data_IF_456084021876
#
_entry.id   IF_456084021876
#
_cell.length_a   1.000
_cell.length_b   1.000
_cell.length_c   1.000
_cell.angle_alpha   90.00
_cell.angle_beta   90.00
_cell.angle_gamma   90.00
#
_symmetry.space_group_name_H-M   'P 1'
#
loop_
_entity.id
_entity.type
_entity.pdbx_description
1 polymer ?
#
# COMPACT_ATOMS: atom_id res chain seq x y z
N UNK A 1 7.04 26.58 -5.60
CA UNK A 1 7.27 25.66 -5.02
C UNK A 1 9.11 26.57 -4.64
N UNK A 2 9.73 27.15 -5.28
CA UNK A 2 11.15 27.94 -5.12
C UNK A 2 10.96 28.76 -3.88
N UNK A 3 10.01 29.50 -3.91
CA UNK A 3 9.71 30.89 -2.76
C UNK A 3 9.20 30.39 -1.90
N UNK A 4 8.45 29.10 -1.81
CA UNK A 4 8.06 28.25 0.04
C UNK A 4 9.21 27.93 0.51
N UNK A 5 10.44 27.83 -0.46
CA UNK A 5 11.72 26.64 -0.07
C UNK A 5 12.96 27.82 0.44
N UNK A 6 12.20 28.87 0.25
CA UNK A 6 13.46 30.31 0.87
C UNK A 6 14.00 30.01 2.51
N UNK A 7 12.74 29.74 2.57
CA UNK A 7 13.44 30.34 4.68
C UNK A 7 13.66 28.64 4.99
N UNK A 8 13.64 27.33 4.39
CA UNK A 8 14.32 26.00 4.78
C UNK A 8 15.32 25.75 4.40
N UNK A 9 16.37 25.82 5.52
CA UNK A 9 18.14 25.09 4.88
C UNK A 9 18.94 23.57 4.70
N UNK A 10 17.30 23.12 5.21
CA UNK A 10 17.69 21.58 5.04
C UNK A 10 16.95 21.02 2.95
N UNK A 11 17.75 19.86 2.94
CA UNK A 11 17.47 19.92 1.44
C UNK A 11 15.98 18.78 1.83
N UNK A 12 15.52 18.25 0.33
CA UNK A 12 13.72 18.04 0.39
C UNK A 12 13.94 16.57 1.27
N UNK A 13 14.88 15.91 0.82
CA UNK A 13 15.07 14.34 1.27
C UNK A 13 15.16 14.37 2.98
N UNK A 14 15.92 15.44 3.42
CA UNK A 14 16.04 15.40 5.19
C UNK A 14 14.60 16.08 5.40
N UNK A 15 13.94 16.93 5.05
CA UNK A 15 12.92 18.06 5.32
C UNK A 15 11.72 16.32 5.71
N UNK A 16 11.61 15.60 4.12
CA UNK A 16 10.65 14.38 4.20
C UNK A 16 10.79 13.48 5.23
N UNK A 17 12.38 13.08 5.12
CA UNK A 17 12.61 11.90 6.16
C UNK A 17 12.25 12.19 7.76
N UNK A 18 12.61 13.58 8.12
CA UNK A 18 12.33 14.09 9.26
C UNK A 18 10.38 14.36 9.64
N UNK A 19 9.72 14.37 8.68
CA UNK A 19 8.34 14.39 8.90
C UNK A 19 7.66 13.02 8.63
N UNK A 20 8.04 12.08 8.14
CA UNK A 20 8.21 10.63 7.95
C UNK A 20 8.21 9.91 9.15
N UNK A 21 8.96 10.09 9.36
CA UNK A 21 9.90 9.70 10.88
C UNK A 21 8.80 10.11 12.00
N UNK A 22 8.54 11.43 12.14
CA UNK A 22 7.95 11.95 13.31
C UNK A 22 6.28 11.59 13.28
N UNK A 23 5.85 11.26 11.97
CA UNK A 23 4.62 10.49 11.82
C UNK A 23 4.46 9.02 12.18
N UNK A 24 5.36 8.28 11.90
CA UNK A 24 5.89 6.87 12.18
C UNK A 24 6.16 6.82 13.62
N UNK A 25 6.67 7.42 14.59
CA UNK A 25 6.44 7.84 15.54
C UNK A 25 5.13 7.93 16.38
N UNK A 26 4.60 9.33 16.13
CA UNK A 26 3.23 9.64 16.65
C UNK A 26 2.39 8.30 16.34
N UNK A 27 1.88 7.05 15.32
CA UNK A 27 1.10 6.27 14.92
C UNK A 27 1.65 5.01 15.77
N UNK A 28 3.00 4.81 16.03
CA UNK A 28 3.76 3.94 17.37
C UNK A 28 2.87 4.06 17.80
N UNK A 29 2.94 5.25 18.74
CA UNK A 29 2.92 5.91 19.79
C UNK A 29 1.21 5.64 20.35
N UNK A 30 0.43 6.11 19.36
CA UNK A 30 -0.72 6.23 19.04
C UNK A 30 -0.93 4.52 19.33
N UNK A 31 -0.41 3.26 18.54
CA UNK A 31 -1.19 2.47 18.62
C UNK A 31 -0.79 1.27 19.96
N UNK A 32 -0.01 2.33 20.83
CA UNK A 32 0.41 1.54 22.10
C UNK A 32 -0.45 2.07 23.38
N UNK A 33 -1.54 3.09 22.80
CA UNK A 33 -1.75 3.77 24.38
C UNK A 33 -3.85 3.38 24.08
N UNK A 34 -4.38 3.42 24.96
CA UNK A 34 -5.91 3.34 24.74
C UNK A 34 -6.74 4.13 23.89
N UNK A 35 -7.53 3.74 23.57
CA UNK A 35 -8.09 4.03 22.09
C UNK A 35 -8.59 5.65 22.14
N UNK A 36 -8.56 5.74 22.92
CA UNK A 36 -9.35 7.46 23.31
C UNK A 36 -8.12 8.59 23.54
N UNK A 37 -7.08 7.72 24.03
CA UNK A 37 -6.17 8.90 24.60
C UNK A 37 -4.92 8.91 23.12
N UNK A 38 -4.84 7.64 22.74
CA UNK A 38 -4.57 7.32 21.44
C UNK A 38 -4.96 8.58 20.32
N UNK A 39 -6.21 8.72 20.04
CA UNK A 39 -6.80 9.18 19.37
C UNK A 39 -6.68 10.51 19.29
N UNK A 40 -6.65 11.16 20.64
CA UNK A 40 -6.71 12.70 21.05
C UNK A 40 -4.69 12.95 20.46
N UNK A 41 -3.95 11.85 21.30
CA UNK A 41 -2.37 12.35 20.90
C UNK A 41 -2.16 12.67 19.82
N UNK A 42 -3.00 11.94 18.44
CA UNK A 42 -2.29 11.54 17.08
C UNK A 42 -2.82 13.46 16.35
N UNK A 43 -4.16 13.67 16.89
CA UNK A 43 -4.37 14.76 16.15
C UNK A 43 -4.26 16.09 16.80
N UNK A 44 -3.70 16.22 18.14
CA UNK A 44 -3.07 17.55 18.46
C UNK A 44 -1.66 17.45 18.46
N UNK A 45 -0.78 15.86 18.96
CA UNK A 45 0.74 16.21 18.27
C UNK A 45 0.74 16.33 16.81
N UNK A 46 0.11 15.89 16.05
CA UNK A 46 0.36 16.07 14.55
C UNK A 46 -0.22 17.33 14.21
N UNK A 47 -1.40 18.38 14.46
CA UNK A 47 -1.27 20.00 14.59
C UNK A 47 -0.11 20.07 15.10
N UNK A 48 0.17 19.99 16.30
CA UNK A 48 1.57 20.80 16.94
C UNK A 48 2.66 20.60 16.03
N UNK A 49 3.03 19.13 15.93
CA UNK A 49 4.32 19.00 15.28
C UNK A 49 4.58 19.75 13.85
N UNK A 50 3.41 19.69 12.96
CA UNK A 50 3.43 20.17 11.81
C UNK A 50 3.43 21.18 11.98
N UNK A 51 2.27 22.31 12.55
CA UNK A 51 2.68 23.41 12.57
C UNK A 51 3.68 24.29 13.08
N UNK A 52 4.60 23.87 14.60
CA UNK A 52 5.90 24.02 14.94
C UNK A 52 6.93 23.83 13.87
N UNK A 53 6.63 22.72 12.88
CA UNK A 53 7.78 22.73 12.26
C UNK A 53 7.95 23.53 11.43
N UNK A 54 6.90 23.77 10.54
CA UNK A 54 6.33 24.84 9.46
C UNK A 54 7.19 26.29 10.20
N UNK A 55 6.66 26.86 11.49
CA UNK A 55 6.88 28.33 11.97
C UNK A 55 8.39 28.22 12.70
N UNK A 56 9.02 26.91 12.58
CA UNK A 56 10.74 26.72 13.00
C UNK A 56 11.59 26.94 11.45
N UNK A 57 10.60 26.85 10.30
CA UNK A 57 11.65 26.49 9.06
C UNK A 57 12.07 25.68 9.17
N UNK A 58 11.74 24.74 9.35
CA UNK A 58 12.04 23.26 9.25
C UNK A 58 11.90 22.09 8.19
N UNK A 59 10.63 22.75 8.02
CA UNK A 59 10.04 22.23 6.39
C UNK A 59 8.83 23.46 5.78
N UNK A 60 8.85 23.16 4.14
CA UNK A 60 7.95 23.64 3.90
C UNK A 60 6.61 23.22 4.02
N UNK A 61 5.46 23.63 3.79
CA UNK A 61 3.91 23.92 4.06
C UNK A 61 3.94 22.62 2.54
N UNK A 62 4.05 22.74 1.54
CA UNK A 62 3.33 21.84 0.36
C UNK A 62 4.20 20.14 0.55
N UNK A 63 5.53 20.33 1.55
CA UNK A 63 6.04 19.35 1.60
C UNK A 63 5.35 18.57 3.14
N UNK A 64 4.73 19.52 3.85
CA UNK A 64 3.84 18.74 4.98
C UNK A 64 2.74 18.07 4.04
N UNK A 65 1.93 19.15 3.56
CA UNK A 65 0.78 18.80 2.91
C UNK A 65 0.91 17.57 1.90
N UNK A 66 1.86 17.24 1.22
CA UNK A 66 2.46 15.87 0.81
C UNK A 66 2.32 14.70 1.61
N UNK A 67 3.35 14.64 2.51
CA UNK A 67 3.28 13.61 3.39
C UNK A 67 2.36 13.20 4.51
N UNK A 68 1.41 14.37 4.47
CA UNK A 68 0.16 14.16 5.19
C UNK A 68 -0.72 13.33 4.52
N UNK A 69 -0.64 13.77 3.39
CA UNK A 69 -1.71 13.15 2.41
C UNK A 69 -1.20 11.41 1.88
N UNK A 70 0.29 11.35 2.07
CA UNK A 70 0.87 9.80 2.33
C UNK A 70 0.47 9.15 2.82
N UNK A 71 0.37 9.71 4.39
CA UNK A 71 0.07 9.37 5.91
C UNK A 71 -1.33 8.67 5.63
N UNK A 72 -2.58 9.38 5.22
CA UNK A 72 -3.69 9.26 5.21
C UNK A 72 -3.96 8.21 4.21
N UNK A 73 -3.35 8.15 3.21
CA UNK A 73 -3.51 7.26 1.83
C UNK A 73 -3.12 5.40 2.44
N UNK A 74 -1.89 5.81 3.26
CA UNK A 74 -1.89 4.22 4.01
C UNK A 74 -2.66 4.00 4.84
N UNK A 75 -3.72 4.28 5.23
CA UNK A 75 -4.64 3.69 5.99
C UNK A 75 -5.92 3.22 4.96
N UNK A 76 -5.83 3.37 3.64
CA UNK A 76 -6.59 2.94 2.57
C UNK A 76 -6.08 1.34 2.46
N UNK A 77 -5.10 0.84 3.07
CA UNK A 77 -4.46 -0.58 3.31
C UNK A 77 -5.20 -1.55 3.83
N UNK A 78 -5.90 -2.49 3.69
CA UNK A 78 -6.97 -3.36 4.70
C UNK A 78 -5.85 -3.86 5.57
N UNK A 79 -5.01 -4.54 5.19
CA UNK A 79 -3.86 -5.39 5.67
C UNK A 79 -3.05 -4.69 6.63
N UNK A 80 -3.00 -4.98 7.94
CA UNK A 80 -1.62 -3.76 8.63
C UNK A 80 -0.67 -4.18 8.36
N UNK A 81 0.01 -5.73 7.77
CA UNK A 81 0.76 -6.25 7.82
C UNK A 81 1.68 -5.42 6.37
N UNK A 82 0.87 -5.82 5.60
CA UNK A 82 0.74 -4.68 3.94
C UNK A 82 0.93 -3.26 3.99
N UNK A 83 0.48 -2.60 4.87
CA UNK A 83 0.72 -0.91 5.10
C UNK A 83 1.91 -1.01 5.61
N UNK A 84 2.30 -1.84 6.38
CA UNK A 84 4.09 -1.67 7.35
C UNK A 84 5.01 -1.69 6.35
N UNK A 85 4.75 -2.84 5.19
CA UNK A 85 5.42 -2.99 4.21
C UNK A 85 5.47 -1.63 3.45
N UNK A 86 4.57 -1.51 2.76
CA UNK A 86 4.70 0.10 2.14
C UNK A 86 5.13 1.23 2.83
N UNK A 87 5.07 1.16 4.18
CA UNK A 87 5.52 2.27 4.59
C UNK A 87 7.32 1.93 4.63
N UNK A 88 7.68 1.10 5.02
CA UNK A 88 9.08 0.41 4.47
C UNK A 88 9.67 1.01 3.23
N UNK A 89 8.67 0.80 2.39
CA UNK A 89 9.26 0.81 1.49
C UNK A 89 9.51 2.48 0.45
N UNK A 90 9.01 2.92 1.68
CA UNK A 90 8.99 4.38 1.51
C UNK A 90 10.36 4.70 1.31
N UNK A 91 11.07 4.77 2.58
CA UNK A 91 12.55 4.90 2.93
C UNK A 91 13.24 4.85 1.37
N UNK A 92 13.56 3.94 0.89
CA UNK A 92 14.64 3.24 -0.02
C UNK A 92 14.13 4.37 -1.30
N UNK A 93 12.64 4.53 -1.33
CA UNK A 93 12.16 5.19 -2.63
C UNK A 93 12.34 6.63 -2.69
N UNK A 94 12.82 7.01 -1.29
CA UNK A 94 13.23 8.29 -1.01
C UNK A 94 14.94 9.01 -1.38
N UNK A 95 15.58 7.47 -1.01
CA UNK A 95 17.11 7.82 -1.23
C UNK A 95 16.71 7.69 -3.39
N UNK A 96 16.41 6.73 -3.63
CA UNK A 96 16.62 6.43 -4.79
C UNK A 96 16.15 7.95 -5.65
N UNK A 97 15.14 8.79 -5.31
CA UNK A 97 14.70 9.40 -5.92
C UNK A 97 15.28 11.00 -5.95
N UNK A 98 16.37 11.14 -4.54
CA UNK A 98 17.30 11.78 -3.99
C UNK A 98 18.55 12.02 -5.35
N UNK A 99 19.02 10.42 -5.11
CA UNK A 99 20.72 10.41 -6.37
C UNK A 99 19.74 10.43 -7.36
N UNK A 100 19.04 9.72 -8.30
CA UNK A 100 18.44 9.46 -9.34
C UNK A 100 17.33 10.24 -9.84
N UNK A 101 16.72 11.34 -9.13
CA UNK A 101 15.09 11.78 -9.47
C UNK A 101 14.08 10.74 -9.48
N UNK A 102 13.92 11.13 -10.94
CA UNK A 102 12.31 10.24 -11.78
C UNK A 102 13.12 8.94 -12.09
N UNK A 103 14.65 9.32 -12.55
CA UNK A 103 15.11 7.72 -13.03
C UNK A 103 15.38 6.85 -11.76
N UNK A 104 15.90 7.61 -10.72
CA UNK A 104 15.80 6.60 -9.39
C UNK A 104 15.01 6.04 -9.07
N UNK A 105 13.81 6.87 -9.12
CA UNK A 105 12.41 6.32 -8.88
C UNK A 105 12.25 4.87 -9.74
N UNK A 106 12.14 5.05 -11.06
CA UNK A 106 11.80 4.33 -12.01
C UNK A 106 12.80 2.63 -11.69
N UNK A 107 14.03 3.10 -11.56
CA UNK A 107 14.89 1.55 -11.31
C UNK A 107 14.67 1.35 -9.91
N UNK A 108 14.24 1.99 -8.89
CA UNK A 108 13.27 1.33 -7.39
C UNK A 108 12.25 0.33 -8.12
N UNK A 109 10.84 0.68 -9.04
CA UNK A 109 10.30 0.11 -9.17
C UNK A 109 10.61 -1.12 -9.87
N UNK A 110 11.91 -1.19 -10.45
CA UNK A 110 11.58 -2.24 -11.49
C UNK A 110 12.46 -3.16 -10.47
N UNK A 111 13.04 -3.04 -9.24
CA UNK A 111 13.92 -3.68 -8.29
C UNK A 111 12.90 -4.29 -7.54
N UNK A 112 12.01 -3.31 -7.04
CA UNK A 112 11.02 -3.77 -6.29
C UNK A 112 9.54 -4.74 -7.23
N UNK A 113 9.63 -4.81 -8.38
CA UNK A 113 8.90 -5.60 -9.32
C UNK A 113 9.59 -6.87 -9.34
N UNK A 114 10.73 -6.81 -9.91
CA UNK A 114 12.02 -8.23 -9.98
C UNK A 114 11.90 -8.97 -8.44
N UNK A 115 11.79 -8.29 -7.49
CA UNK A 115 11.88 -8.45 -6.23
C UNK A 115 10.43 -9.61 -6.15
N UNK A 116 9.62 -8.87 -6.62
CA UNK A 116 8.23 -9.71 -5.93
C UNK A 116 7.76 -10.63 -6.76
N UNK A 117 8.42 -10.78 -8.40
CA UNK A 117 7.96 -11.91 -9.23
C UNK A 117 8.77 -13.02 -8.78
N UNK A 118 10.28 -12.74 -8.17
CA UNK A 118 11.10 -13.45 -7.74
C UNK A 118 10.47 -14.22 -6.04
N UNK A 119 9.57 -13.88 -5.54
CA UNK A 119 9.08 -13.90 -4.16
C UNK A 119 8.44 -15.56 -4.19
N UNK A 120 8.49 -16.67 -3.79
CA UNK A 120 7.45 -18.21 -3.75
C UNK A 120 7.14 -17.86 -2.59
N UNK A 121 6.06 -18.43 -1.65
CA UNK A 121 5.08 -19.00 -0.58
C UNK A 121 4.44 -20.65 -1.35
N UNK A 122 5.63 -21.50 -0.34
CA UNK A 122 4.77 -22.56 0.00
C UNK A 122 5.50 -23.85 -1.79
N UNK A 123 6.50 -23.03 -2.01
CA UNK A 123 6.95 -23.92 -3.12
C UNK A 123 5.81 -23.01 -5.03
N UNK A 124 4.89 -22.00 -4.76
CA UNK A 124 4.19 -21.37 -5.51
C UNK A 124 4.52 -20.01 -5.77
N UNK A 125 4.86 -19.49 -6.75
CA UNK A 125 5.59 -17.62 -7.28
C UNK A 125 4.06 -17.07 -6.22
N UNK A 126 4.51 -16.36 -5.60
CA UNK A 126 3.94 -15.15 -5.15
C UNK A 126 2.55 -14.14 -5.69
N UNK A 127 3.59 -13.93 -6.51
CA UNK A 127 3.09 -12.89 -7.65
C UNK A 127 2.08 -14.41 -8.85
N UNK A 128 0.63 -13.89 -9.25
CA UNK A 128 0.15 -14.43 -9.92
C UNK A 128 0.01 -14.24 -11.76
N UNK A 129 1.12 -13.00 -11.73
CA UNK A 129 1.43 -12.65 -13.12
C UNK A 129 2.00 -13.40 -13.75
N UNK A 130 2.91 -14.30 -13.65
CA UNK A 130 3.70 -15.27 -14.52
C UNK A 130 3.82 -16.78 -14.02
N UNK A 131 3.12 -17.59 -14.90
CA UNK A 131 2.96 -17.35 -16.16
C UNK A 131 1.88 -16.33 -16.25
N UNK A 132 1.64 -15.81 -17.31
CA UNK A 132 0.16 -15.07 -17.86
C UNK A 132 -1.03 -16.02 -18.65
N UNK A 133 -1.57 -17.05 -17.96
CA UNK A 133 -2.57 -17.63 -18.15
C UNK A 133 -3.97 -16.81 -18.30
N UNK A 134 -4.36 -16.76 -19.46
CA UNK A 134 -5.83 -15.34 -19.71
C UNK A 134 -6.81 -16.19 -18.51
N UNK A 135 -7.07 -17.60 -18.05
CA UNK A 135 -7.99 -18.21 -17.34
C UNK A 135 -7.62 -17.59 -15.87
N UNK A 136 -6.04 -17.49 -15.38
CA UNK A 136 -5.78 -16.97 -14.34
C UNK A 136 -6.24 -15.56 -14.23
N UNK A 137 -5.80 -14.74 -14.72
CA UNK A 137 -6.09 -13.45 -15.15
C UNK A 137 -7.80 -12.68 -14.44
N UNK A 138 -8.56 -13.52 -15.27
CA UNK A 138 -9.81 -13.38 -14.67
C UNK A 138 -10.16 -13.03 -13.40
N UNK A 139 -9.97 -13.66 -12.34
CA UNK A 139 -10.02 -14.05 -11.18
C UNK A 139 -8.72 -13.32 -10.15
N UNK A 140 -7.94 -12.92 -10.86
CA UNK A 140 -7.15 -11.95 -10.15
C UNK A 140 -6.81 -10.96 -10.27
N UNK A 141 -7.16 -9.90 -11.00
CA UNK A 141 -7.10 -9.03 -11.43
C UNK A 141 -8.50 -8.06 -10.97
N UNK A 142 -9.09 -8.40 -12.18
CA UNK A 142 -10.60 -7.69 -11.67
C UNK A 142 -11.73 -9.09 -11.41
N UNK A 143 -12.73 -9.31 -10.25
CA UNK A 143 -13.34 -10.32 -9.58
C UNK A 143 -14.47 -10.67 -10.71
N UNK A 144 -14.66 -11.49 -12.07
CA UNK A 144 -15.99 -11.41 -12.61
C UNK A 144 -16.68 -12.28 -11.84
N UNK A 145 -18.52 -11.99 -12.47
CA UNK A 145 -19.37 -12.61 -11.67
C UNK A 145 -18.97 -14.02 -11.45
N UNK A 146 -19.24 -14.86 -10.62
CA UNK A 146 -19.38 -16.50 -10.71
C UNK A 146 -19.93 -16.88 -11.92
N UNK A 147 -21.18 -16.43 -12.37
CA UNK A 147 -21.75 -17.18 -13.59
C UNK A 147 -20.43 -17.58 -14.55
N UNK A 148 -19.34 -16.50 -14.66
CA UNK A 148 -18.52 -16.54 -15.64
C UNK A 148 -17.38 -17.01 -15.71
N UNK A 149 -17.21 -18.01 -14.27
CA UNK A 149 -16.09 -18.21 -13.70
C UNK A 149 -15.87 -19.96 -13.88
N UNK A 150 -16.43 -20.35 -14.49
CA UNK A 150 -16.50 -21.84 -14.92
C UNK A 150 -15.13 -22.82 -14.85
N UNK A 151 -13.60 -22.42 -14.68
CA UNK A 151 -12.68 -22.96 -14.44
C UNK A 151 -12.27 -22.60 -12.70
N UNK A 152 -11.41 -23.72 -12.32
CA UNK A 152 -10.98 -23.95 -11.30
C UNK A 152 -9.27 -23.22 -11.73
N UNK A 153 -9.00 -22.24 -10.62
CA UNK A 153 -7.02 -22.24 -11.04
C UNK A 153 -6.34 -23.03 -11.43
N UNK A 154 -5.52 -23.17 -12.45
CA UNK A 154 -4.87 -24.04 -13.21
C UNK A 154 -3.18 -24.23 -11.65
N UNK A 155 -3.07 -23.12 -11.01
CA UNK A 155 -1.98 -22.93 -9.99
C UNK A 155 -2.46 -23.76 -8.79
N UNK A 156 -4.07 -24.20 -8.71
CA UNK A 156 -3.90 -24.68 -7.42
C UNK A 156 -4.21 -26.41 -7.85
N UNK A 157 -4.17 -26.33 -9.48
CA UNK A 157 -3.79 -28.13 -9.05
C UNK A 157 -5.13 -29.11 -8.77
N UNK A 158 -6.35 -28.28 -9.13
CA UNK A 158 -7.35 -28.47 -8.91
C UNK A 158 -7.35 -30.80 -9.63
N UNK A 159 -8.17 -30.82 -8.75
CA UNK A 159 -8.17 -32.85 -9.39
C UNK A 159 -9.43 -32.41 -10.51
N UNK A 160 -10.25 -31.42 -9.97
CA UNK A 160 -11.29 -30.70 -11.32
C UNK A 160 -11.31 -29.95 -12.02
N UNK A 161 -11.27 -29.94 -13.26
CA UNK A 161 -10.72 -28.65 -13.89
C UNK A 161 -12.21 -27.53 -13.63
N UNK A 162 -13.21 -28.08 -14.07
CA UNK A 162 -14.54 -27.19 -14.15
C UNK A 162 -15.00 -27.14 -12.61
N UNK A 163 -15.70 -26.28 -12.07
CA UNK A 163 -16.52 -25.29 -10.72
C UNK A 163 -17.30 -26.85 -10.18
N UNK A 164 -18.19 -26.35 -11.85
CA UNK A 164 -20.17 -27.23 -11.26
C UNK A 164 -20.27 -27.50 -12.68
N UNK A 165 -20.76 -28.65 -12.67
CA UNK A 165 -21.60 -28.95 -13.74
C UNK A 165 -22.82 -28.15 -14.63
N UNK A 166 -23.01 -27.43 -15.25
CA UNK A 166 -23.89 -26.77 -15.59
C UNK A 166 -25.40 -26.82 -15.50
N UNK A 167 -25.52 -28.11 -14.75
CA UNK A 167 -27.18 -28.53 -14.08
C UNK A 167 -27.24 -28.14 -12.72
N UNK A 168 -26.67 -28.15 -12.01
CA UNK A 168 -26.68 -28.01 -10.31
C UNK A 168 -27.05 -26.44 -9.86
N UNK A 169 -27.07 -24.96 -10.56
CA UNK A 169 -27.30 -24.05 -9.92
C UNK A 169 -28.30 -23.50 -9.87
N UNK A 170 -29.72 -24.36 -11.21
CA UNK A 170 -31.12 -24.03 -11.33
C UNK A 170 -31.64 -25.07 -10.41
N UNK A 171 -31.07 -26.25 -9.14
CA UNK A 171 -32.06 -26.81 -8.61
C UNK A 171 -31.92 -26.06 -7.50
N UNK A 172 -31.69 -25.43 -6.91
CA UNK A 172 -31.46 -24.95 -5.90
C UNK A 172 -32.46 -23.67 -5.29
N UNK A 173 -32.61 -23.43 -6.23
CA UNK A 173 -33.85 -21.89 -6.30
C UNK A 173 -34.36 -22.54 -5.77
N UNK A 174 -35.46 -23.73 -5.93
CA UNK A 174 -36.90 -23.94 -5.75
C UNK A 174 -37.20 -24.41 -4.47
N UNK A 175 -36.09 -24.70 -3.23
CA UNK A 175 -35.81 -25.38 -1.92
C UNK A 175 -36.51 -24.06 -0.97
N UNK A 176 -36.49 -22.47 -1.38
CA UNK A 176 -36.66 -21.93 0.18
C UNK A 176 -37.72 -20.92 -0.66
N UNK A 177 -38.80 -21.19 -1.19
CA UNK A 177 -40.02 -20.56 -1.85
C UNK A 177 -41.22 -21.26 -1.16
N UNK A 178 -41.04 -22.43 -0.57
CA UNK A 178 -42.24 -22.57 0.80
C UNK A 178 -42.45 -22.22 2.04
#
# INVERSE_FOLDING_TARGET
>A
MILSRAQVPFPPLIEALFLELAIDLLREAGARLPMKVGQTLGIVGGIVIGQASVQAGLTSNILLIIVALSALASFITPIYKMGNAVRLLRFPFLAFAEIGGLFGISLGFIFLFTHLFRLTSLRKPYALFYPTRQQSVKDSWIRFPLTMIDTRDVQARPQHVKKAAKGISTKHRSDFDD
#
